data_IF_906630095843
#
_entry.id   IF_906630095843
#
_cell.length_a   1.000
_cell.length_b   1.000
_cell.length_c   1.000
_cell.angle_alpha   90.00
_cell.angle_beta   90.00
_cell.angle_gamma   90.00
#
_symmetry.space_group_name_H-M   'P 1'
#
loop_
_entity.id
_entity.type
_entity.pdbx_description
1 polymer ?
#
# COMPACT_ATOMS: atom_id res chain seq x y z
N UNK A 1 12.69 -1.60 10.42
CA UNK A 1 11.43 -1.59 9.37
C UNK A 1 10.57 -0.85 9.82
N UNK A 2 9.68 -1.12 10.85
CA UNK A 2 8.18 -0.75 11.12
C UNK A 2 8.53 0.89 11.26
N UNK A 3 9.72 1.68 11.82
CA UNK A 3 9.65 3.20 11.63
C UNK A 3 9.47 3.50 10.24
N UNK A 4 10.22 3.06 9.51
CA UNK A 4 11.01 3.72 8.20
C UNK A 4 9.59 3.08 7.11
N UNK A 5 8.97 2.39 7.42
CA UNK A 5 7.50 1.30 6.69
C UNK A 5 6.49 2.57 5.88
N UNK A 6 6.29 3.77 6.72
CA UNK A 6 5.32 4.66 5.45
C UNK A 6 6.31 5.03 4.59
N UNK A 7 7.37 5.34 3.92
CA UNK A 7 8.29 5.43 2.83
C UNK A 7 7.90 4.83 1.64
N UNK A 8 7.53 3.48 2.10
CA UNK A 8 7.60 2.39 0.66
C UNK A 8 6.62 2.16 0.07
N UNK A 9 6.52 2.75 -1.24
CA UNK A 9 5.29 2.31 -1.99
C UNK A 9 5.03 1.42 -2.53
N UNK A 10 6.28 0.80 -2.85
CA UNK A 10 6.09 -0.44 -4.24
C UNK A 10 6.60 -1.43 -3.11
N UNK A 11 6.41 -2.70 -3.70
CA UNK A 11 7.02 -4.09 -2.80
C UNK A 11 8.68 -4.27 -2.79
N UNK A 12 9.11 -3.97 -3.81
CA UNK A 12 10.97 -4.24 -4.04
C UNK A 12 11.15 -3.03 -3.30
N UNK A 13 10.64 -2.16 -2.89
CA UNK A 13 11.57 -0.74 -2.46
C UNK A 13 11.66 -1.69 -0.47
N UNK A 14 11.06 -2.26 0.25
CA UNK A 14 11.81 -2.85 1.09
C UNK A 14 13.02 -3.77 0.99
N UNK A 15 13.40 -4.24 0.05
CA UNK A 15 14.61 -4.48 -0.39
C UNK A 15 15.37 -4.21 0.39
N UNK A 16 15.59 -2.55 -1.34
CA UNK A 16 16.17 -1.78 -0.70
C UNK A 16 16.32 -1.02 0.86
N UNK A 17 15.24 -0.89 0.91
CA UNK A 17 14.97 -0.29 2.39
C UNK A 17 16.03 -1.36 3.75
N UNK A 18 15.43 -2.74 3.48
CA UNK A 18 16.15 -3.42 4.85
C UNK A 18 17.94 -3.42 4.38
N UNK A 19 18.40 -3.35 3.34
CA UNK A 19 19.41 -3.38 2.79
C UNK A 19 20.04 -1.93 3.24
N UNK A 20 19.62 -1.21 2.96
CA UNK A 20 20.71 0.52 3.51
C UNK A 20 20.36 0.52 5.17
N UNK A 21 19.48 -0.25 5.74
CA UNK A 21 19.32 -0.02 7.38
C UNK A 21 20.16 -0.80 7.68
N UNK A 22 21.00 -1.81 7.25
CA UNK A 22 22.01 -3.17 7.43
C UNK A 22 23.14 -2.16 7.45
N UNK A 23 23.29 -1.49 5.67
CA UNK A 23 24.38 -0.77 5.57
C UNK A 23 24.74 0.34 6.53
N UNK A 24 23.68 1.44 7.47
CA UNK A 24 24.02 1.87 7.75
C UNK A 24 24.24 1.26 9.55
N UNK A 25 23.81 0.20 9.81
CA UNK A 25 24.01 -0.29 11.22
C UNK A 25 25.51 -0.98 11.56
N UNK A 26 26.19 -1.73 10.00
CA UNK A 26 26.98 -2.49 10.43
C UNK A 26 27.95 -2.12 9.04
N UNK A 27 28.75 -1.27 9.41
CA UNK A 27 29.64 -0.36 8.38
C UNK A 27 30.34 -1.60 7.64
N UNK A 28 30.92 -2.37 7.95
CA UNK A 28 31.72 -3.30 7.50
C UNK A 28 30.94 -3.99 5.95
N UNK A 29 29.98 -3.84 5.73
CA UNK A 29 28.94 -4.53 5.15
C UNK A 29 28.45 -3.83 4.08
N UNK A 30 29.14 -2.27 4.13
CA UNK A 30 28.30 -0.97 3.52
C UNK A 30 29.38 -1.25 1.59
N UNK A 31 28.97 -1.27 1.31
CA UNK A 31 28.99 -1.09 -0.73
C UNK A 31 29.76 0.34 -1.26
N UNK A 32 28.83 1.07 -0.88
CA UNK A 32 29.01 2.41 -1.18
C UNK A 32 28.87 3.29 0.39
N UNK A 33 29.17 4.25 0.20
CA UNK A 33 29.10 5.65 0.90
C UNK A 33 27.12 6.11 1.14
N UNK A 34 26.64 5.48 0.44
CA UNK A 34 25.34 6.07 0.16
C UNK A 34 24.40 6.03 2.60
N UNK A 35 24.80 5.17 2.40
CA UNK A 35 25.00 4.49 4.00
C UNK A 35 24.88 6.11 5.45
N UNK A 36 26.16 6.33 4.96
CA UNK A 36 26.92 7.26 5.92
C UNK A 36 26.32 8.52 6.02
N UNK A 37 26.07 9.05 7.37
CA UNK A 37 25.83 9.96 7.83
C UNK A 37 24.03 10.06 7.53
N UNK A 38 23.65 9.25 7.25
CA UNK A 38 22.25 8.99 7.13
C UNK A 38 21.53 8.49 8.42
N UNK A 39 20.20 9.18 8.78
CA UNK A 39 19.35 8.97 9.85
C UNK A 39 18.20 8.78 9.30
N UNK A 40 17.36 8.03 10.28
CA UNK A 40 16.10 7.41 10.05
C UNK A 40 15.26 8.81 9.49
N UNK A 41 15.02 9.88 10.25
CA UNK A 41 14.34 11.30 10.09
C UNK A 41 14.79 11.28 8.30
N UNK A 42 16.13 11.41 8.10
CA UNK A 42 16.75 11.49 6.46
C UNK A 42 16.01 10.74 6.04
N UNK A 43 15.34 9.28 5.99
CA UNK A 43 15.27 8.94 4.99
C UNK A 43 13.25 8.78 4.94
N UNK A 44 12.67 9.20 6.22
CA UNK A 44 11.35 8.96 6.18
C UNK A 44 10.96 10.68 5.27
N UNK A 45 11.89 11.15 5.28
CA UNK A 45 12.00 13.37 4.46
C UNK A 45 12.23 12.88 2.96
N UNK A 46 12.94 11.85 2.94
CA UNK A 46 13.77 12.19 1.64
C UNK A 46 13.98 11.18 0.31
N UNK A 47 13.03 9.82 0.99
CA UNK A 47 13.16 8.25 0.36
C UNK A 47 12.90 9.00 -1.09
N UNK A 48 12.27 9.53 -1.96
CA UNK A 48 11.97 9.12 -3.30
C UNK A 48 13.47 10.07 -3.69
N UNK A 49 14.06 10.96 -2.79
CA UNK A 49 15.39 11.11 -3.45
C UNK A 49 16.75 10.38 -3.10
N UNK A 50 16.41 9.72 -2.34
CA UNK A 50 17.65 8.49 -2.05
C UNK A 50 17.43 7.38 -2.71
N UNK A 51 16.18 7.06 -2.97
CA UNK A 51 15.75 5.71 -3.70
C UNK A 51 16.61 5.66 -5.02
N UNK A 52 16.79 6.48 -6.52
CA UNK A 52 17.01 6.67 -6.98
C UNK A 52 18.94 6.08 -7.11
N UNK A 53 19.75 7.16 -5.90
CA UNK A 53 20.54 7.17 -5.69
C UNK A 53 21.31 5.59 -4.93
N UNK A 54 20.78 4.81 -4.57
CA UNK A 54 20.89 3.79 -4.08
C UNK A 54 20.91 2.65 -5.39
N UNK A 55 19.84 2.94 -5.94
CA UNK A 55 19.90 1.77 -7.06
C UNK A 55 20.66 2.10 -8.37
N UNK A 56 21.07 3.20 -8.46
CA UNK A 56 22.34 3.55 -9.14
C UNK A 56 23.96 2.52 -8.38
N UNK A 57 23.84 3.42 -7.12
CA UNK A 57 25.50 3.19 -6.52
C UNK A 57 25.15 1.49 -6.11
N UNK A 58 23.63 0.59 -6.27
CA UNK A 58 23.78 -0.74 -6.25
C UNK A 58 24.19 -1.33 -7.48
N UNK A 59 23.85 -0.71 -8.39
CA UNK A 59 23.69 -1.23 -9.86
C UNK A 59 22.64 -1.99 -10.12
N UNK A 60 20.86 -2.03 -9.40
CA UNK A 60 20.02 -2.59 -9.15
C UNK A 60 19.05 -1.60 -10.31
N UNK A 61 18.49 -2.98 -10.99
CA UNK A 61 17.19 -2.08 -11.89
C UNK A 61 16.06 -2.46 -11.41
N UNK A 62 15.10 -1.73 -11.81
CA UNK A 62 13.66 -1.52 -10.83
C UNK A 62 12.99 -2.82 -11.51
N UNK A 63 12.60 -2.92 -12.72
CA UNK A 63 12.00 -4.15 -13.28
C UNK A 63 12.49 -5.47 -13.16
N UNK A 64 13.57 -5.57 -12.95
CA UNK A 64 14.44 -6.95 -12.30
C UNK A 64 13.82 -7.34 -11.12
N UNK A 65 13.93 -6.42 -10.04
CA UNK A 65 13.51 -6.49 -8.67
C UNK A 65 12.09 -6.55 -8.49
N UNK A 66 11.01 -5.83 -9.07
CA UNK A 66 9.67 -5.94 -9.14
C UNK A 66 9.81 -7.19 -9.42
N UNK A 67 10.03 -8.06 -10.58
CA UNK A 67 9.89 -9.62 -10.82
C UNK A 67 10.59 -10.85 -10.06
N UNK A 68 11.68 -10.03 -9.62
CA UNK A 68 12.25 -11.19 -8.64
C UNK A 68 11.27 -11.05 -7.01
N UNK A 69 10.85 -9.73 -6.65
CA UNK A 69 9.94 -9.67 -5.50
C UNK A 69 8.52 -10.59 -5.57
N UNK A 70 8.29 -10.55 -6.78
CA UNK A 70 6.80 -11.38 -7.51
C UNK A 70 7.19 -12.79 -7.29
N UNK A 71 8.16 -13.09 -8.24
CA UNK A 71 8.48 -14.22 -8.67
C UNK A 71 8.97 -15.63 -7.49
N UNK A 72 9.72 -14.92 -6.05
CA UNK A 72 10.13 -14.94 -4.63
C UNK A 72 8.80 -15.77 -4.13
N UNK A 73 7.49 -14.71 -4.24
CA UNK A 73 6.10 -14.55 -3.26
C UNK A 73 5.37 -16.18 -3.98
N UNK A 74 5.52 -15.90 -5.38
CA UNK A 74 5.29 -16.86 -5.88
C UNK A 74 5.34 -18.40 -5.91
N UNK A 75 6.94 -18.77 -5.55
CA UNK A 75 7.46 -20.08 -5.60
C UNK A 75 6.93 -20.26 -3.85
N UNK A 76 7.08 -19.62 -3.10
CA UNK A 76 6.61 -19.58 -2.04
C UNK A 76 5.40 -20.10 -1.50
N UNK A 77 4.60 -19.12 -2.45
CA UNK A 77 2.97 -19.67 -2.20
C UNK A 77 2.63 -21.52 -2.88
N UNK A 78 2.84 -21.51 -3.92
CA UNK A 78 3.54 -22.75 -4.33
C UNK A 78 3.82 -23.96 -3.64
N UNK A 79 5.20 -23.57 -2.81
CA UNK A 79 5.93 -25.02 -2.15
C UNK A 79 5.38 -24.69 -1.16
N UNK A 80 4.60 -24.36 -0.44
CA UNK A 80 4.08 -23.89 1.17
C UNK A 80 3.34 -22.89 1.22
N UNK A 81 1.86 -23.06 0.97
CA UNK A 81 0.95 -21.76 0.96
C UNK A 81 0.88 -21.09 2.75
N UNK A 82 0.79 -22.32 3.31
CA UNK A 82 0.67 -22.46 4.84
C UNK A 82 1.76 -21.25 5.96
N UNK A 83 2.77 -21.55 5.19
CA UNK A 83 3.59 -20.52 5.78
C UNK A 83 3.61 -19.12 4.97
N UNK A 84 3.75 -18.81 4.17
CA UNK A 84 3.28 -17.66 3.39
C UNK A 84 2.01 -16.97 4.11
N UNK A 85 0.93 -17.40 4.17
CA UNK A 85 -0.27 -17.15 4.58
C UNK A 85 0.13 -16.52 6.52
N UNK A 86 0.78 -17.81 7.25
CA UNK A 86 1.61 -17.58 8.27
C UNK A 86 2.52 -16.07 8.53
N UNK A 87 3.05 -15.84 7.81
CA UNK A 87 3.86 -14.67 7.58
C UNK A 87 2.59 -13.12 7.51
N UNK A 88 1.48 -13.45 7.12
CA UNK A 88 0.81 -12.45 7.14
C UNK A 88 -0.77 -12.05 8.10
N UNK A 89 -1.14 -10.76 7.94
CA UNK A 89 -2.08 -10.75 9.31
C UNK A 89 -2.76 -9.31 8.91
N UNK A 90 -4.28 -9.48 9.10
CA UNK A 90 -4.98 -8.44 8.88
C UNK A 90 -5.13 -7.50 10.27
N UNK A 91 -5.78 -6.34 9.74
CA UNK A 91 -6.09 -5.99 11.53
C UNK A 91 -7.48 -6.39 12.17
N UNK A 92 -7.28 -6.33 13.20
CA UNK A 92 -8.71 -6.73 13.82
C UNK A 92 -9.87 -5.88 13.53
N UNK A 93 -10.81 -6.89 13.29
CA UNK A 93 -12.15 -6.17 12.82
C UNK A 93 -12.39 -6.37 11.35
N UNK A 94 -10.44 -6.37 10.57
CA UNK A 94 -11.04 -5.61 9.03
C UNK A 94 -11.88 -6.93 8.42
N UNK A 95 -11.66 -8.31 8.81
CA UNK A 95 -11.96 -9.58 7.94
C UNK A 95 -13.84 -9.55 7.77
N UNK A 96 -14.14 -9.65 9.55
CA UNK A 96 -15.56 -9.40 9.68
C UNK A 96 -16.12 -8.12 8.82
N UNK A 97 -15.20 -7.18 8.91
CA UNK A 97 -16.26 -5.43 8.05
C UNK A 97 -16.52 -5.59 6.85
N UNK A 98 -15.22 -6.43 5.68
CA UNK A 98 -15.32 -6.45 4.78
C UNK A 98 -16.03 -8.28 4.27
N UNK A 99 -16.34 -9.13 5.40
CA UNK A 99 -17.34 -10.06 4.92
C UNK A 99 -18.52 -10.15 5.28
N UNK A 100 -19.25 -8.84 6.15
CA UNK A 100 -20.32 -8.18 6.64
C UNK A 100 -20.99 -6.84 5.50
N UNK A 101 -19.94 -6.66 4.81
CA UNK A 101 -20.41 -5.92 4.00
C UNK A 101 -21.50 -4.94 3.28
N UNK A 102 -22.60 -4.13 3.49
CA UNK A 102 -23.37 -4.08 2.80
C UNK A 102 -23.45 -2.95 1.41
N UNK A 103 -22.15 -2.78 1.37
CA UNK A 103 -21.36 -1.64 -0.01
C UNK A 103 -20.54 -2.78 -1.06
N UNK A 104 -20.74 -2.54 -2.03
CA UNK A 104 -19.62 -3.42 -3.02
C UNK A 104 -18.33 -2.77 -2.60
N UNK A 105 -17.92 -4.10 -2.78
CA UNK A 105 -16.63 -4.19 -2.26
C UNK A 105 -15.68 -3.99 -3.36
N UNK A 106 -14.48 -3.13 -3.80
CA UNK A 106 -13.42 -3.70 -4.41
C UNK A 106 -11.77 -3.16 -4.22
N UNK A 107 -11.01 -3.62 -4.50
CA UNK A 107 -9.64 -3.60 -3.94
C UNK A 107 -8.90 -3.17 -4.84
N UNK A 108 -8.04 -2.00 -4.51
CA UNK A 108 -7.08 -1.29 -5.23
C UNK A 108 -5.44 -1.18 -4.79
N UNK A 109 -4.94 -2.08 -5.67
CA UNK A 109 -3.46 -2.06 -5.05
C UNK A 109 -2.50 -2.33 -6.01
N UNK A 110 -1.22 -1.73 -5.00
CA UNK A 110 0.24 -1.63 -6.19
C UNK A 110 0.55 -3.17 -6.03
N UNK A 111 -0.32 -3.95 -5.56
CA UNK A 111 0.81 -5.02 -5.36
C UNK A 111 -0.34 -6.03 -6.75
N UNK A 112 0.50 -7.19 -6.98
CA UNK A 112 0.39 -8.18 -7.56
C UNK A 112 -1.54 -8.61 -7.05
N UNK A 113 -2.55 -8.58 -7.89
CA UNK A 113 -3.81 -8.73 -7.33
C UNK A 113 -3.74 -10.40 -7.15
N UNK A 114 -3.37 -11.60 -7.31
CA UNK A 114 -3.36 -12.86 -6.76
C UNK A 114 -2.87 -12.91 -5.39
N UNK A 115 -2.16 -12.05 -4.48
CA UNK A 115 -1.52 -12.00 -3.37
C UNK A 115 -2.63 -11.62 -3.17
N UNK A 116 -3.59 -10.35 -3.18
CA UNK A 116 -4.36 -9.82 -2.29
C UNK A 116 -5.55 -10.80 -2.41
N UNK A 117 -5.79 -11.54 -3.26
CA UNK A 117 -6.70 -12.53 -3.33
C UNK A 117 -6.36 -13.88 -2.60
N UNK A 118 -5.18 -14.53 -2.43
CA UNK A 118 -4.94 -15.37 -1.34
C UNK A 118 -4.85 -15.07 -0.18
N UNK A 119 -4.68 -13.84 0.48
CA UNK A 119 -5.26 -13.25 1.87
C UNK A 119 -6.40 -13.50 1.81
N UNK A 120 -7.25 -12.58 1.05
CA UNK A 120 -8.26 -12.68 1.32
C UNK A 120 -9.30 -13.94 1.62
N UNK A 121 -8.89 -14.56 1.14
CA UNK A 121 -9.38 -15.99 0.95
C UNK A 121 -9.05 -16.74 2.18
N UNK A 122 -8.13 -17.20 2.42
CA UNK A 122 -7.49 -17.75 3.56
C UNK A 122 -7.22 -17.14 5.21
N UNK A 123 -7.03 -15.93 5.08
CA UNK A 123 -7.27 -15.10 6.33
C UNK A 123 -8.70 -14.28 6.64
N UNK A 124 -9.17 -14.14 5.87
CA UNK A 124 -11.00 -13.39 5.69
C UNK A 124 -11.63 -14.22 5.69
N UNK A 125 -11.47 -15.68 4.43
CA UNK A 125 -13.15 -16.25 4.58
C UNK A 125 -13.73 -15.42 3.03
N UNK A 126 -13.01 -14.73 2.09
CA UNK A 126 -13.53 -13.91 1.28
C UNK A 126 -13.53 -14.03 0.21
N UNK A 127 -14.39 -14.23 -0.83
CA UNK A 127 -14.27 -14.10 -1.90
C UNK A 127 -14.80 -13.20 -2.97
N UNK A 128 -13.39 -12.07 -3.39
CA UNK A 128 -13.67 -10.90 -4.41
C UNK A 128 -13.39 -11.19 -5.19
N UNK A 129 -14.79 -11.25 -6.68
CA UNK A 129 -14.42 -11.57 -8.11
C UNK A 129 -13.38 -10.89 -8.60
N UNK A 130 -12.77 -11.65 -9.28
CA UNK A 130 -11.11 -10.76 -9.55
C UNK A 130 -11.05 -9.59 -10.59
N UNK A 131 -12.31 -9.63 -11.21
CA UNK A 131 -12.94 -7.80 -12.75
C UNK A 131 -12.85 -6.81 -10.91
N UNK A 132 -12.72 -6.92 -10.11
CA UNK A 132 -13.06 -5.96 -8.53
C UNK A 132 -11.80 -6.08 -7.73
N UNK A 133 -10.95 -7.03 -8.32
CA UNK A 133 -9.35 -6.51 -7.60
C UNK A 133 -8.22 -6.07 -9.00
N UNK A 134 -8.06 -4.88 -8.38
CA UNK A 134 -7.28 -3.69 -9.21
C UNK A 134 -5.81 -4.02 -8.96
N UNK A 135 -4.86 -4.88 -9.03
CA UNK A 135 -3.56 -5.09 -8.76
C UNK A 135 -2.55 -4.29 -9.42
N UNK A 136 -1.35 -4.72 -9.26
CA UNK A 136 -0.16 -4.05 -10.53
C UNK A 136 -0.25 -4.78 -11.62
N UNK A 137 -0.13 -3.64 -12.46
CA UNK A 137 -0.92 -3.67 -13.89
C UNK A 137 -1.86 -3.10 -14.18
N UNK A 138 -2.59 -2.71 -13.59
CA UNK A 138 -4.05 -2.42 -13.72
C UNK A 138 -4.34 -0.66 -14.33
N UNK A 139 -3.03 0.00 -14.18
CA UNK A 139 -2.78 1.43 -14.00
C UNK A 139 -2.74 2.03 -12.35
N UNK A 140 -2.61 3.57 -12.55
CA UNK A 140 -2.64 4.26 -11.47
C UNK A 140 -3.75 3.63 -10.56
N UNK A 141 -4.09 4.77 -9.04
CA UNK A 141 -4.99 4.59 -8.84
C UNK A 141 -6.32 5.41 -9.04
N UNK A 142 -5.48 6.65 -9.37
CA UNK A 142 -6.42 7.76 -10.03
C UNK A 142 -7.54 7.28 -10.90
N UNK A 143 -6.47 6.60 -11.91
CA UNK A 143 -7.33 6.34 -13.27
C UNK A 143 -8.07 4.76 -12.83
N UNK A 144 -8.23 3.88 -12.04
CA UNK A 144 -9.01 2.93 -11.08
C UNK A 144 -10.12 3.73 -10.98
N UNK A 145 -9.75 4.48 -10.04
CA UNK A 145 -11.39 5.37 -9.82
C UNK A 145 -11.91 5.60 -10.62
N UNK A 146 -11.42 6.38 -11.59
CA UNK A 146 -12.20 7.26 -12.96
C UNK A 146 -12.93 6.23 -13.62
N UNK A 147 -11.96 4.98 -13.63
CA UNK A 147 -12.63 4.22 -14.66
C UNK A 147 -14.48 3.54 -13.59
N UNK A 148 -13.68 3.36 -12.28
CA UNK A 148 -15.27 2.53 -11.51
C UNK A 148 -15.74 3.78 -11.50
N UNK A 149 -15.68 5.04 -11.18
CA UNK A 149 -16.98 5.98 -11.17
C UNK A 149 -17.96 6.13 -12.63
N UNK A 150 -17.42 5.40 -13.68
CA UNK A 150 -17.86 5.48 -14.71
C UNK A 150 -18.47 4.39 -15.45
N UNK A 151 -18.60 3.37 -14.52
CA UNK A 151 -19.44 2.03 -14.63
C UNK A 151 -20.89 2.24 -14.33
N UNK A 152 -21.81 1.86 -15.35
CA UNK A 152 -23.08 2.17 -15.45
C UNK A 152 -23.66 1.55 -14.01
N UNK A 153 -23.35 0.64 -13.51
CA UNK A 153 -24.08 0.25 -12.25
C UNK A 153 -23.50 0.71 -11.16
N UNK A 154 -22.75 1.46 -10.84
CA UNK A 154 -22.38 2.75 -10.06
C UNK A 154 -23.15 4.32 -9.72
N UNK A 155 -23.59 4.73 -10.94
CA UNK A 155 -23.97 5.81 -11.35
C UNK A 155 -24.94 5.70 -10.17
N UNK A 156 -24.88 6.91 -9.56
CA UNK A 156 -25.95 7.30 -8.34
C UNK A 156 -25.88 6.66 -6.86
N UNK A 157 -24.50 6.06 -7.02
CA UNK A 157 -23.85 5.19 -6.19
C UNK A 157 -23.09 6.39 -4.50
N UNK A 158 -22.96 6.50 -3.66
CA UNK A 158 -21.90 7.08 -3.10
C UNK A 158 -20.57 6.06 -2.90
N UNK A 159 -19.55 7.26 -3.08
CA UNK A 159 -18.31 6.35 -3.61
C UNK A 159 -17.39 6.53 -2.50
N UNK A 160 -16.83 5.51 -2.29
CA UNK A 160 -16.07 5.53 -1.07
C UNK A 160 -14.41 5.47 -1.08
N UNK A 161 -13.23 5.69 -0.99
CA UNK A 161 -11.73 5.18 -1.19
C UNK A 161 -11.31 5.25 0.24
N UNK A 162 -10.74 4.41 1.09
CA UNK A 162 -10.39 4.30 1.53
C UNK A 162 -8.73 3.31 1.38
N UNK A 163 -7.52 4.65 2.23
CA UNK A 163 -5.70 4.33 2.05
C UNK A 163 -5.50 4.80 3.03
N UNK A 164 -3.99 3.97 2.81
CA UNK A 164 -3.55 4.78 4.16
C UNK A 164 -2.17 5.56 3.75
N UNK A 165 -1.79 5.48 3.00
CA UNK A 165 -0.77 6.60 2.19
C UNK A 165 -1.53 7.77 1.85
N UNK A 166 -1.09 8.87 2.53
CA UNK A 166 -1.07 10.39 2.50
C UNK A 166 -1.40 10.91 1.03
N UNK A 167 0.10 10.15 0.48
CA UNK A 167 0.28 10.98 -1.26
C UNK A 167 -0.64 10.49 -2.22
N UNK A 168 -1.49 9.19 -1.56
CA UNK A 168 -2.22 8.85 -3.00
C UNK A 168 -3.52 9.57 -2.88
N UNK A 169 -3.63 9.96 -1.89
CA UNK A 169 -5.53 10.49 -1.45
C UNK A 169 -5.28 12.13 -1.90
N UNK A 170 -3.80 12.52 -1.57
CA UNK A 170 -3.62 14.07 -2.49
C UNK A 170 -3.45 13.92 -4.08
N UNK A 171 -3.47 13.05 -4.63
CA UNK A 171 -3.24 12.65 -5.93
C UNK A 171 -4.43 12.81 -6.38
N UNK A 172 -5.31 11.84 -5.65
CA UNK A 172 -7.15 12.23 -6.23
C UNK A 172 -7.70 13.51 -6.29
N UNK A 173 -7.14 13.99 -5.13
CA UNK A 173 -7.45 15.52 -4.57
C UNK A 173 -7.32 16.33 -5.69
N UNK A 174 -6.28 15.62 -6.76
CA UNK A 174 -6.10 17.27 -7.86
C UNK A 174 -6.80 16.87 -8.79
N UNK A 175 -7.20 15.40 -8.76
CA UNK A 175 -8.38 15.44 -10.01
C UNK A 175 -9.53 15.70 -10.00
N UNK A 176 -10.24 16.69 -9.96
CA UNK A 176 -11.59 17.28 -10.15
C UNK A 176 -12.61 16.35 -10.46
N UNK A 177 -12.46 15.42 -11.40
CA UNK A 177 -13.77 14.72 -12.16
C UNK A 177 -13.81 13.46 -10.68
N UNK A 178 -12.87 13.56 -9.75
CA UNK A 178 -12.99 12.55 -8.86
C UNK A 178 -13.24 13.40 -7.41
N UNK A 179 -14.37 14.43 -7.57
CA UNK A 179 -14.57 15.50 -6.55
C UNK A 179 -15.57 14.32 -5.69
N UNK A 180 -16.32 13.39 -6.49
CA UNK A 180 -17.95 13.40 -5.42
C UNK A 180 -17.44 12.18 -4.59
N UNK A 181 -15.75 11.31 -4.77
CA UNK A 181 -15.55 10.61 -3.74
C UNK A 181 -15.06 11.43 -2.28
N UNK A 182 -15.85 10.20 -1.47
CA UNK A 182 -15.57 10.39 0.24
C UNK A 182 -14.05 9.72 -0.01
N UNK A 183 -13.45 10.47 0.96
CA UNK A 183 -11.63 9.95 1.37
C UNK A 183 -11.41 9.67 2.45
N UNK A 184 -10.87 8.80 2.49
CA UNK A 184 -10.41 8.58 4.07
C UNK A 184 -9.22 7.73 4.03
N UNK A 185 -8.09 8.47 4.70
CA UNK A 185 -6.76 8.37 5.37
C UNK A 185 -7.36 7.60 6.86
N UNK A 186 -6.65 5.84 6.86
CA UNK A 186 -6.55 5.12 7.80
C UNK A 186 -5.37 5.34 8.71
N UNK A 187 -5.53 5.50 9.72
CA UNK A 187 -4.92 6.06 10.74
C UNK A 187 -3.89 4.82 11.32
N UNK A 188 -4.20 3.69 11.30
CA UNK A 188 -3.75 2.43 11.57
C UNK A 188 -2.55 1.90 10.30
N UNK A 189 -2.59 2.45 9.47
CA UNK A 189 -1.72 2.30 8.54
C UNK A 189 -0.41 2.97 8.95
N UNK A 190 0.30 2.19 7.43
CA UNK A 190 1.81 2.68 7.46
C UNK A 190 1.88 4.16 6.84
N UNK A 191 1.61 4.79 7.54
CA UNK A 191 1.70 6.74 7.78
C UNK A 191 2.26 7.06 9.41
N UNK A 192 2.85 8.10 9.19
CA UNK A 192 3.42 8.82 9.88
C UNK A 192 2.58 9.92 11.25
N UNK A 193 3.04 9.96 12.29
CA UNK A 193 2.24 11.64 12.98
C UNK A 193 1.93 12.99 12.00
N UNK A 194 3.21 13.45 11.02
CA UNK A 194 3.02 14.26 10.64
C UNK A 194 2.31 14.00 9.29
N UNK A 195 2.21 12.86 8.51
CA UNK A 195 1.25 13.11 7.78
C UNK A 195 -0.23 13.07 8.19
N UNK A 196 -0.96 12.48 9.12
CA UNK A 196 -1.96 12.74 10.16
C UNK A 196 -2.30 14.23 10.30
N UNK A 197 -1.27 14.65 10.75
CA UNK A 197 -1.09 16.53 11.54
C UNK A 197 -1.58 17.03 9.52
N UNK A 198 -1.10 16.88 9.02
CA UNK A 198 -1.08 16.79 7.63
C UNK A 198 -2.76 16.88 6.93
N UNK A 199 -2.63 15.68 6.73
CA UNK A 199 -4.16 15.13 6.38
C UNK A 199 -5.54 15.82 7.24
N UNK A 200 -5.47 15.97 8.51
CA UNK A 200 -6.65 16.61 8.84
C UNK A 200 -6.69 17.97 8.46
N UNK A 201 -5.46 18.85 7.37
CA UNK A 201 -5.75 20.03 6.81
C UNK A 201 -6.46 20.08 5.65
N UNK A 202 -6.61 18.60 4.95
CA UNK A 202 -7.59 18.71 3.50
C UNK A 202 -9.02 18.31 4.28
N UNK A 203 -9.99 19.53 3.79
CA UNK A 203 -11.36 19.06 4.47
C UNK A 203 -11.84 18.42 3.15
N UNK A 204 -11.52 17.83 2.70
CA UNK A 204 -12.18 16.68 1.79
C UNK A 204 -11.46 14.88 2.41
N UNK A 205 -10.48 14.97 2.81
CA UNK A 205 -9.86 13.84 4.01
C UNK A 205 -10.28 13.64 5.23
N UNK A 206 -11.42 12.19 5.27
CA UNK A 206 -11.42 12.09 6.73
C UNK A 206 -10.50 11.15 7.37
N UNK A 207 -10.11 11.16 8.47
CA UNK A 207 -9.04 10.69 9.02
C UNK A 207 -10.06 9.63 9.84
N UNK A 208 -9.82 8.17 9.80
CA UNK A 208 -10.66 7.11 9.98
C UNK A 208 -9.67 6.11 10.71
N UNK A 209 -10.48 5.75 11.69
CA UNK A 209 -10.12 4.84 12.64
C UNK A 209 -10.54 3.68 12.70
N UNK A 210 -9.29 2.38 13.14
CA UNK A 210 -9.69 1.01 12.70
C UNK A 210 -11.02 0.64 13.39
N UNK A 211 -11.64 0.95 14.69
CA UNK A 211 -13.06 0.25 15.41
C UNK A 211 -13.94 1.14 14.20
N UNK A 212 -13.92 2.69 13.71
CA UNK A 212 -14.89 3.14 13.12
C UNK A 212 -14.81 2.79 11.20
N UNK A 213 -13.90 2.04 10.90
CA UNK A 213 -13.79 1.80 9.68
C UNK A 213 -14.81 -0.11 9.89
N UNK A 214 -13.75 -0.88 10.97
CA UNK A 214 -15.13 -2.00 11.18
C UNK A 214 -16.55 -1.60 11.22
N UNK A 215 -17.27 -0.69 11.78
CA UNK A 215 -18.06 -0.50 11.93
C UNK A 215 -19.28 0.58 11.20
N UNK A 216 -18.27 0.99 9.60
CA UNK A 216 -19.16 2.22 8.82
C UNK A 216 -19.22 0.72 7.92
N UNK A 217 -18.29 -0.09 7.78
CA UNK A 217 -18.65 -1.38 6.38
C UNK A 217 -19.81 -2.08 6.93
N UNK A 218 -19.89 -2.23 8.04
CA UNK A 218 -20.75 -3.25 8.62
C UNK A 218 -22.31 -2.83 8.29
#
# INVERSE_FOLDING_TARGET
MHIVRPVVETGYENLLLVRLLLEMRIPSIRKSSVAEGLTIEGILDNWFNIKPVIMEAWSENRDELVDLFGKVRDEWMEKDLATWVGANRFYPGVPDALKFASSQLYIVTTKQGRFADALLRELAGITIPPERIYGLGTGPKVEVLKKLQKQPEHQGLTLHFVEDRLATLKNVIKEPELDGWNLYLGDWGYNTQKERDEAATYSRIQLLQLSDFSKKLK
#
